data_IF_120645986544
#
_entry.id   IF_120645986544
#
_cell.length_a   1.000
_cell.length_b   1.000
_cell.length_c   1.000
_cell.angle_alpha   90.00
_cell.angle_beta   90.00
_cell.angle_gamma   90.00
#
_symmetry.space_group_name_H-M   'P 1'
#
loop_
_entity.id
_entity.type
_entity.pdbx_description
1 polymer ?
#
# COMPACT_ATOMS: atom_id res chain seq x y z
N UNK A 1 -5.84 11.54 7.50
CA UNK A 1 -4.69 10.96 6.85
C UNK A 1 -4.37 9.54 6.90
N UNK A 2 -3.67 9.06 5.76
CA UNK A 2 -2.69 7.74 5.93
C UNK A 2 -1.65 7.73 6.30
N UNK A 3 -1.21 7.03 7.74
CA UNK A 3 0.05 7.02 8.21
C UNK A 3 0.83 5.73 7.33
N UNK A 4 0.36 4.54 6.97
CA UNK A 4 1.66 4.03 6.16
C UNK A 4 0.88 2.66 5.74
N UNK A 5 1.35 2.10 4.28
CA UNK A 5 0.82 1.35 3.61
C UNK A 5 1.70 0.22 3.87
N UNK A 6 1.36 -1.43 4.22
CA UNK A 6 2.27 -2.62 4.37
C UNK A 6 1.25 -3.47 3.55
N UNK A 7 2.38 -4.13 2.61
CA UNK A 7 1.57 -5.59 2.06
C UNK A 7 2.82 -6.83 2.54
N UNK A 8 1.75 -7.27 3.59
CA UNK A 8 2.29 -8.76 3.73
C UNK A 8 1.80 -9.87 3.06
N UNK A 9 2.77 -10.81 2.81
CA UNK A 9 2.45 -12.04 2.84
C UNK A 9 2.91 -13.24 3.54
N UNK A 10 2.05 -14.74 4.04
CA UNK A 10 2.60 -15.28 4.82
C UNK A 10 2.71 -14.62 6.41
N UNK A 11 2.00 -14.03 6.82
CA UNK A 11 2.74 -12.71 8.15
C UNK A 11 3.92 -12.32 7.85
N UNK A 12 4.62 -12.14 6.81
CA UNK A 12 5.47 -11.17 6.66
C UNK A 12 5.56 -9.94 5.98
N UNK A 13 5.67 -8.75 6.76
CA UNK A 13 5.96 -7.87 5.65
C UNK A 13 6.58 -7.85 4.72
N UNK A 14 6.91 -7.31 3.29
CA UNK A 14 7.31 -7.79 2.07
C UNK A 14 7.69 -6.15 1.53
N UNK A 15 6.76 -5.28 1.45
CA UNK A 15 6.56 -3.96 1.27
C UNK A 15 6.09 -2.83 2.36
N UNK A 16 7.06 -2.26 2.72
CA UNK A 16 6.40 -0.52 3.61
C UNK A 16 6.49 0.37 3.40
N UNK A 17 5.60 1.38 3.52
CA UNK A 17 5.63 2.97 2.89
C UNK A 17 5.27 3.33 4.48
N UNK A 18 5.98 4.59 4.84
CA UNK A 18 5.51 5.32 5.96
C UNK A 18 5.25 6.73 5.86
N UNK A 19 4.24 7.38 5.66
CA UNK A 19 3.63 8.75 5.00
C UNK A 19 3.70 9.52 6.32
N UNK A 20 3.97 8.76 7.46
CA UNK A 20 4.76 9.65 8.81
C UNK A 20 5.26 9.04 9.40
N UNK A 21 6.52 9.96 10.14
CA UNK A 21 7.46 9.69 10.65
C UNK A 21 7.55 8.59 11.99
N UNK A 22 7.54 7.37 11.81
CA UNK A 22 7.51 6.51 12.47
C UNK A 22 9.11 5.43 12.95
N UNK A 23 9.31 5.87 13.86
CA UNK A 23 10.84 5.55 14.30
C UNK A 23 11.08 3.96 14.22
N UNK A 24 12.40 3.57 13.77
CA UNK A 24 12.61 2.63 12.58
C UNK A 24 12.65 1.51 14.21
N UNK A 25 13.09 1.50 15.17
CA UNK A 25 12.70 0.61 16.17
C UNK A 25 11.35 0.03 16.53
N UNK A 26 10.36 0.97 15.91
CA UNK A 26 9.23 0.93 16.70
C UNK A 26 8.67 -0.28 15.53
N UNK A 27 8.77 -0.31 14.07
CA UNK A 27 8.27 -0.62 12.99
C UNK A 27 7.88 -1.54 12.86
N UNK A 28 9.14 -2.72 13.63
CA UNK A 28 9.13 -4.23 13.49
C UNK A 28 7.34 -4.98 14.05
N UNK A 29 7.50 -3.83 15.55
CA UNK A 29 6.54 -4.28 16.31
C UNK A 29 4.84 -3.59 16.09
N UNK A 30 5.23 -2.75 15.29
CA UNK A 30 3.78 -2.39 14.49
C UNK A 30 3.34 -3.48 13.21
N UNK A 31 4.41 -3.76 12.58
CA UNK A 31 4.06 -4.20 11.42
C UNK A 31 3.88 -5.67 11.96
N UNK A 32 4.13 -6.11 12.60
CA UNK A 32 4.09 -7.47 13.40
C UNK A 32 2.34 -7.75 13.73
N UNK A 33 1.94 -6.60 14.74
CA UNK A 33 0.72 -6.39 15.34
C UNK A 33 -0.58 -6.29 14.31
N UNK A 34 0.26 -5.33 13.18
CA UNK A 34 -1.34 -4.72 12.34
C UNK A 34 -1.13 -6.26 11.59
N UNK A 35 -0.66 -6.67 11.03
CA UNK A 35 -0.46 -7.69 10.15
C UNK A 35 -1.23 -8.90 10.81
N UNK A 36 -0.79 -9.31 12.25
CA UNK A 36 -1.30 -10.41 12.65
C UNK A 36 -2.52 -10.49 12.73
N UNK A 37 -3.23 -9.24 13.33
CA UNK A 37 -4.76 -8.57 13.42
C UNK A 37 -5.38 -8.48 12.04
N UNK A 38 -5.27 -8.38 10.92
CA UNK A 38 -5.81 -8.73 9.86
C UNK A 38 -5.87 -10.31 9.25
N UNK A 39 -4.69 -10.52 9.80
CA UNK A 39 -4.89 -12.15 9.38
C UNK A 39 -5.86 -13.31 9.63
N UNK A 40 -6.16 -12.58 11.20
CA UNK A 40 -6.56 -13.01 11.98
C UNK A 40 -8.41 -12.80 11.56
N UNK A 41 -8.37 -11.95 10.88
CA UNK A 41 -10.16 -11.63 10.19
C UNK A 41 -10.11 -12.39 9.48
N UNK A 42 -11.73 -12.82 9.09
CA UNK A 42 -12.25 -13.66 8.21
C UNK A 42 -12.35 -12.85 6.84
N UNK A 43 -11.70 -13.75 5.41
CA UNK A 43 -11.67 -12.99 4.64
C UNK A 43 -12.85 -11.97 3.68
N UNK A 44 -13.85 -12.98 4.07
CA UNK A 44 -15.33 -12.87 3.68
C UNK A 44 -15.96 -11.64 4.64
N UNK A 45 -15.05 -11.32 5.82
CA UNK A 45 -15.31 -10.53 6.91
C UNK A 45 -15.21 -8.91 6.81
N UNK A 46 -15.28 -8.53 7.96
CA UNK A 46 -15.27 -6.42 7.36
C UNK A 46 -13.49 -6.66 7.42
N UNK A 47 -13.53 -5.57 6.25
CA UNK A 47 -12.53 -5.07 5.96
C UNK A 47 -11.67 -3.75 6.69
N UNK A 48 -11.99 -3.18 7.49
CA UNK A 48 -11.73 -2.06 8.66
C UNK A 48 -12.14 -2.66 9.79
N UNK A 49 -10.63 -2.33 10.66
CA UNK A 49 -10.67 -3.19 11.92
C UNK A 49 -10.23 -1.88 12.72
N UNK A 50 -10.26 -1.08 13.69
CA UNK A 50 -9.92 -0.21 14.72
C UNK A 50 -8.73 -0.97 15.51
N UNK A 51 -7.53 -0.53 15.61
CA UNK A 51 -6.16 -0.50 15.95
C UNK A 51 -5.67 0.91 16.84
N UNK A 52 -6.21 1.16 18.08
CA UNK A 52 -5.59 2.36 18.84
C UNK A 52 -6.48 3.31 18.50
N UNK A 53 -5.42 4.57 17.82
CA UNK A 53 -5.78 5.53 17.56
C UNK A 53 -6.09 5.95 15.52
N UNK A 54 -5.54 4.33 14.94
CA UNK A 54 -6.30 4.51 13.28
C UNK A 54 -7.13 3.08 13.35
N UNK A 55 -7.71 3.27 12.56
CA UNK A 55 -8.40 2.51 11.52
C UNK A 55 -7.31 1.57 10.20
N UNK A 56 -7.73 0.41 10.41
CA UNK A 56 -6.72 -0.51 9.76
C UNK A 56 -7.97 -0.69 8.50
N UNK A 57 -7.56 -0.40 6.96
CA UNK A 57 -8.01 -0.63 5.92
C UNK A 57 -7.29 -1.96 5.17
N UNK A 58 -7.76 -3.02 5.35
CA UNK A 58 -7.57 -4.23 4.19
C UNK A 58 -7.62 -4.72 3.31
N UNK A 59 -7.23 -5.24 2.59
CA UNK A 59 -7.79 -5.94 0.94
C UNK A 59 -6.94 -7.69 0.82
N UNK A 60 -7.65 -8.49 0.39
CA UNK A 60 -6.33 -9.40 -0.02
C UNK A 60 -6.68 -9.53 -1.56
N UNK A 61 -5.34 -9.30 -2.18
CA UNK A 61 -4.87 -9.98 -3.31
C UNK A 61 -3.89 -11.00 -4.02
N UNK A 62 -5.11 -12.39 -4.20
CA UNK A 62 -4.33 -13.27 -3.92
C UNK A 62 -3.28 -13.68 -2.57
N UNK A 63 -2.32 -14.43 -2.57
CA UNK A 63 -2.07 -14.55 -1.38
C UNK A 63 -1.28 -13.40 -0.14
N UNK A 64 -1.44 -11.71 -1.24
CA UNK A 64 -1.27 -11.05 -0.29
C UNK A 64 -2.17 -10.34 0.37
N UNK A 65 -1.56 -9.68 1.76
CA UNK A 65 -2.62 -8.39 2.48
C UNK A 65 -2.12 -7.55 2.35
N UNK A 66 -2.70 -6.63 1.48
CA UNK A 66 -2.33 -4.86 0.88
C UNK A 66 -3.09 -4.59 2.37
N UNK A 67 -2.91 -3.24 3.36
CA UNK A 67 -3.25 -2.43 4.45
C UNK A 67 -2.21 -1.59 4.85
N UNK A 68 -3.55 -0.52 4.87
CA UNK A 68 -3.43 0.94 5.24
C UNK A 68 -3.79 1.09 6.58
N UNK A 69 -2.75 2.18 7.20
CA UNK A 69 -3.38 2.67 8.73
C UNK A 69 -3.74 4.06 8.77
N UNK A 70 -4.81 4.22 8.78
CA UNK A 70 -5.56 5.53 8.75
C UNK A 70 -6.30 6.28 9.99
N UNK A 71 -5.99 7.76 9.77
CA UNK A 71 -7.09 8.29 11.15
C UNK A 71 -8.55 7.81 10.93
N UNK A 72 -8.94 7.80 12.48
CA UNK A 72 -10.60 7.81 12.24
C UNK A 72 -11.48 8.40 11.73
N UNK A 73 -10.77 9.64 10.64
CA UNK A 73 -11.63 11.05 10.33
C UNK A 73 -11.73 10.33 8.47
N UNK A 74 -10.61 9.37 8.21
CA UNK A 74 -10.67 8.83 6.87
C UNK A 74 -12.01 7.75 6.68
N UNK A 75 -12.22 8.21 5.19
CA UNK A 75 -13.48 7.62 4.96
C UNK A 75 -12.75 6.42 4.46
N UNK A 76 -13.31 5.05 5.44
CA UNK A 76 -12.58 3.90 4.90
C UNK A 76 -12.62 3.22 3.70
N UNK A 77 -13.74 3.54 3.11
CA UNK A 77 -14.45 3.18 1.70
C UNK A 77 -13.38 3.68 0.55
N UNK A 78 -12.93 5.21 0.74
CA UNK A 78 -12.16 5.60 0.15
C UNK A 78 -10.69 5.15 -0.11
N UNK A 79 -10.07 4.91 1.02
CA UNK A 79 -8.94 3.71 1.50
C UNK A 79 -8.80 2.86 0.79
N UNK A 80 -9.88 2.02 1.17
CA UNK A 80 -10.35 0.71 0.31
C UNK A 80 -10.46 0.42 -1.15
N UNK A 81 -10.88 1.70 -1.73
CA UNK A 81 -10.71 1.47 -3.40
C UNK A 81 -9.42 2.09 -3.62
N UNK A 82 -8.79 3.02 -3.24
CA UNK A 82 -6.94 3.26 -3.03
C UNK A 82 -5.98 2.17 -2.99
N UNK A 83 -6.57 1.13 -2.45
CA UNK A 83 -5.66 -0.27 -2.60
C UNK A 83 -6.16 -1.26 -3.81
N UNK A 84 -7.18 -0.65 -4.53
CA UNK A 84 -7.81 -1.47 -5.64
C UNK A 84 -7.05 -0.66 -6.91
N UNK A 85 -7.09 0.56 -6.49
CA UNK A 85 -6.39 1.15 -7.83
C UNK A 85 -4.51 1.50 -7.68
N UNK A 86 -4.30 1.31 -6.77
CA UNK A 86 -2.99 0.90 -6.64
C UNK A 86 -2.53 -0.27 -7.66
N UNK A 87 -3.15 -1.49 -7.06
CA UNK A 87 -2.94 -2.49 -7.67
C UNK A 87 -2.92 -2.47 -8.87
N UNK A 88 -4.25 -1.72 -9.25
CA UNK A 88 -4.44 -1.58 -10.67
C UNK A 88 -3.35 -0.74 -11.36
N UNK A 89 -2.49 0.57 -10.51
CA UNK A 89 -1.80 0.86 -11.33
C UNK A 89 -0.11 -0.09 -11.76
N UNK A 90 -0.02 -0.62 -10.88
CA UNK A 90 1.13 -1.50 -10.41
C UNK A 90 0.69 -3.14 -11.29
N UNK A 91 -0.35 -3.17 -12.30
CA UNK A 91 -0.66 -4.38 -12.84
C UNK A 91 -0.27 -3.78 -14.21
N UNK A 92 -0.75 -2.10 -14.32
CA UNK A 92 -0.61 -1.09 -15.78
C UNK A 92 0.90 -0.91 -15.97
N UNK A 93 1.48 -1.04 -15.15
CA UNK A 93 2.92 -0.70 -14.90
C UNK A 93 3.66 -1.76 -15.51
N UNK A 94 3.61 -3.11 -14.36
CA UNK A 94 4.48 -4.11 -14.60
C UNK A 94 3.80 -4.76 -15.81
N UNK A 95 2.82 -4.78 -16.46
CA UNK A 95 1.93 -5.40 -17.39
C UNK A 95 1.35 -7.06 -16.84
N UNK A 96 2.20 -7.55 -15.92
CA UNK A 96 1.55 -8.62 -14.91
C UNK A 96 2.20 -7.92 -13.15
N UNK A 97 1.44 -7.87 -12.52
CA UNK A 97 1.74 -7.65 -10.89
C UNK A 97 1.80 -8.91 -10.65
N UNK A 98 2.85 -9.33 -9.60
CA UNK A 98 2.85 -10.88 -9.24
C UNK A 98 4.19 -10.07 -7.57
N UNK A 99 3.13 -11.36 -6.85
CA UNK A 99 4.10 -11.13 -5.03
C UNK A 99 6.22 -10.93 -5.99
N UNK A 100 6.35 -11.63 -6.80
CA UNK A 100 7.92 -11.35 -6.81
C UNK A 100 8.40 -9.82 -7.35
N UNK A 101 7.68 -9.00 -7.53
CA UNK A 101 7.64 -7.73 -7.90
C UNK A 101 8.23 -6.92 -6.51
N UNK A 102 7.51 -7.63 -5.35
CA UNK A 102 7.37 -6.56 -3.61
C UNK A 102 8.85 -6.99 -3.65
N UNK A 103 9.47 -7.60 -4.10
CA UNK A 103 10.85 -8.31 -3.15
C UNK A 103 11.75 -7.48 -4.68
N UNK A 104 11.79 -7.67 -5.74
CA UNK A 104 12.63 -7.58 -6.55
C UNK A 104 12.49 -6.30 -7.31
N UNK A 105 11.72 -4.99 -7.26
CA UNK A 105 11.52 -3.86 -8.04
C UNK A 105 11.08 -2.79 -6.76
N UNK A 106 10.95 -3.26 -5.43
CA UNK A 106 10.38 -2.09 -4.19
C UNK A 106 10.79 -0.89 -4.70
N UNK A 107 11.49 -0.35 -5.70
CA UNK A 107 11.67 1.14 -5.92
C UNK A 107 10.60 1.56 -6.83
N UNK A 108 9.80 0.88 -7.69
CA UNK A 108 9.31 1.17 -8.55
C UNK A 108 8.19 1.20 -7.85
N UNK A 109 7.58 -0.06 -7.23
CA UNK A 109 6.62 0.24 -5.62
C UNK A 109 6.05 1.69 -4.98
N UNK A 110 7.38 2.10 -4.44
CA UNK A 110 7.43 3.60 -4.06
C UNK A 110 7.38 4.57 -5.29
N UNK A 111 8.16 4.71 -6.43
CA UNK A 111 7.84 5.67 -7.43
C UNK A 111 6.00 5.68 -7.50
N UNK A 112 5.33 4.44 -7.78
CA UNK A 112 3.90 3.96 -8.08
C UNK A 112 3.43 5.05 -6.99
N UNK A 113 3.33 4.31 -5.88
CA UNK A 113 2.80 4.76 -4.37
C UNK A 113 3.61 6.42 -4.28
N UNK A 114 4.02 6.81 -4.44
CA UNK A 114 4.45 8.34 -4.39
C UNK A 114 3.96 9.24 -5.47
N UNK A 115 3.44 8.68 -6.55
CA UNK A 115 2.86 9.51 -7.79
C UNK A 115 1.50 9.42 -7.16
N UNK A 116 0.75 8.58 -6.29
CA UNK A 116 -0.52 8.27 -6.29
C UNK A 116 -0.67 9.04 -4.60
N UNK A 117 0.00 9.26 -3.75
CA UNK A 117 -0.19 9.83 -2.56
C UNK A 117 0.76 10.61 -2.08
N UNK A 118 0.70 11.26 -1.25
CA UNK A 118 1.66 12.66 -1.12
C UNK A 118 1.07 13.22 0.54
N UNK A 119 2.13 12.84 1.41
CA UNK A 119 2.16 13.34 3.05
C UNK A 119 1.13 12.60 3.27
N UNK A 120 0.75 11.37 2.78
CA UNK A 120 -0.69 10.39 3.36
C UNK A 120 -2.34 11.05 2.53
N UNK A 121 -2.45 11.75 1.71
CA UNK A 121 -3.41 11.85 1.04
C UNK A 121 -3.37 11.79 -0.60
N UNK A 122 -4.44 11.01 -0.90
CA UNK A 122 -4.55 10.65 -2.29
C UNK A 122 -4.51 12.12 -3.07
N UNK A 123 -3.90 12.33 -4.26
CA UNK A 123 -3.31 12.94 -4.71
C UNK A 123 -4.04 13.08 -6.86
N UNK A 124 -3.64 12.12 -7.01
CA UNK A 124 -3.84 11.73 -8.27
C UNK A 124 -4.44 10.26 -8.30
N UNK A 125 -5.81 9.81 -8.87
CA UNK A 125 -6.29 8.75 -8.89
C UNK A 125 -6.42 8.15 -10.31
N UNK A 126 -5.98 8.95 -11.82
CA UNK A 126 -6.00 8.53 -13.01
C UNK A 126 -4.22 7.58 -13.09
N UNK A 127 -4.77 6.17 -13.33
CA UNK A 127 -3.27 5.57 -13.83
C UNK A 127 -2.84 6.22 -14.92
N UNK A 128 -3.26 6.60 -15.46
CA UNK A 128 -2.96 6.89 -17.01
C UNK A 128 -2.13 8.29 -16.77
N UNK A 129 -2.02 9.45 -15.59
CA UNK A 129 -1.85 10.47 -14.85
C UNK A 129 -0.21 10.00 -14.31
N UNK A 130 -0.47 9.08 -13.54
CA UNK A 130 0.19 8.21 -12.37
C UNK A 130 1.36 7.74 -13.05
N UNK A 131 1.04 7.25 -14.39
CA UNK A 131 2.57 6.03 -15.00
C UNK A 131 3.08 7.09 -16.12
N UNK A 132 2.63 8.28 -16.82
CA UNK A 132 2.94 9.02 -17.19
C UNK A 132 4.66 9.57 -17.05
N UNK A 133 4.52 10.34 -15.60
CA UNK A 133 6.03 10.26 -15.24
C UNK A 133 7.36 9.66 -14.86
N UNK A 134 6.64 8.41 -14.36
CA UNK A 134 7.13 7.09 -14.32
C UNK A 134 8.03 6.33 -15.71
N UNK A 135 6.80 6.82 -16.88
CA UNK A 135 7.42 6.32 -18.05
C UNK A 135 8.31 7.16 -18.52
N UNK A 136 8.75 8.45 -18.15
CA UNK A 136 9.54 9.16 -18.60
C UNK A 136 11.37 9.40 -17.91
N UNK A 137 10.93 8.66 -16.69
CA UNK A 137 11.48 8.08 -15.93
C UNK A 137 12.59 7.50 -16.96
N UNK A 138 11.86 6.06 -16.66
CA UNK A 138 12.40 4.56 -17.65
C UNK A 138 13.13 5.34 -18.83
N UNK A 139 12.35 5.49 -19.55
CA UNK A 139 12.60 6.16 -21.21
C UNK A 139 14.29 6.92 -21.01
N UNK A 140 14.43 7.76 -20.27
CA UNK A 140 15.42 8.76 -19.79
C UNK A 140 16.76 7.59 -19.19
N UNK A 141 16.41 6.52 -18.36
CA UNK A 141 17.35 6.14 -17.45
C UNK A 141 18.04 4.71 -19.03
N UNK A 142 17.09 4.67 -19.85
CA UNK A 142 17.51 3.84 -21.07
C UNK A 142 18.32 4.07 -21.68
N UNK A 143 19.19 5.11 -21.58
CA UNK A 143 20.05 6.19 -22.70
C UNK A 143 21.46 6.03 -22.15
#
# INVERSE_FOLDING_TARGET
MMHYLLIAKDGKVQFSHYFTHVTPSARPALEARVVSKCQSADKEGCHFLEDGEHTLVFRWFGPCIFLVGADHQENELMVYEFLGLYVGALQRYFGKFSERHLLLSTDHLHMVLEEMVVDGELVESSIKNVLAPIQMLDAASSR
#
